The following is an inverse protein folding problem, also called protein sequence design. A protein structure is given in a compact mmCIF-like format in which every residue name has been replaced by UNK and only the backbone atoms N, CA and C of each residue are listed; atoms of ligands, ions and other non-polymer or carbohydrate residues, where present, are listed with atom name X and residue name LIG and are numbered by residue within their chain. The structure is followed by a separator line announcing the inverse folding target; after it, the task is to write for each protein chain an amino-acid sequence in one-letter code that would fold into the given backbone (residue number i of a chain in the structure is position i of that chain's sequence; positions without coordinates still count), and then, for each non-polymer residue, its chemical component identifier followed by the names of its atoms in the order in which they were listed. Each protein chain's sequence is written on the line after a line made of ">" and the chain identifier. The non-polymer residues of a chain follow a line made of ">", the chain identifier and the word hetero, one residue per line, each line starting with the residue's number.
data_IF_655135375556
#
_entry.id   IF_655135375556
#
_cell.length_a   1.000
_cell.length_b   1.000
_cell.length_c   1.000
_cell.angle_alpha   90.00
_cell.angle_beta   90.00
_cell.angle_gamma   90.00
#
_symmetry.space_group_name_H-M   'P 1'
#
loop_
_entity.id
_entity.type
_entity.pdbx_description
1 polymer ?
#
# COMPACT_ATOMS: atom_id res chain seq x y z
N UNK A 1 1.82 -21.49 -82.97
CA UNK A 1 2.30 -22.37 -81.55
C UNK A 1 3.44 -22.35 -80.98
N UNK A 2 2.87 -21.32 -80.02
CA UNK A 2 4.02 -20.79 -78.71
C UNK A 2 3.90 -20.42 -77.31
N UNK A 3 4.21 -21.57 -76.56
CA UNK A 3 3.28 -21.46 -75.28
C UNK A 3 4.16 -20.26 -74.51
N UNK A 4 3.61 -19.41 -74.25
CA UNK A 4 4.82 -18.61 -73.25
C UNK A 4 4.57 -19.26 -71.28
N UNK A 5 6.21 -19.60 -71.01
CA UNK A 5 6.22 -20.06 -69.60
C UNK A 5 6.18 -19.58 -68.14
N UNK A 6 5.94 -20.23 -66.77
CA UNK A 6 6.08 -19.81 -65.79
C UNK A 6 6.75 -21.47 -65.35
N UNK A 7 7.94 -21.70 -64.78
CA UNK A 7 8.23 -23.19 -64.09
C UNK A 7 8.65 -21.90 -62.89
N UNK A 8 8.33 -22.58 -62.00
CA UNK A 8 8.94 -22.00 -60.59
C UNK A 8 10.08 -22.83 -60.12
N UNK A 9 11.12 -22.37 -59.55
CA UNK A 9 12.31 -23.08 -59.24
C UNK A 9 12.27 -22.94 -57.46
N UNK A 10 12.70 -23.77 -57.16
CA UNK A 10 12.67 -24.74 -55.54
C UNK A 10 14.40 -24.55 -54.77
N UNK A 11 14.40 -23.63 -53.56
CA UNK A 11 15.27 -24.17 -52.34
C UNK A 11 16.87 -24.08 -52.96
N UNK A 12 17.69 -24.10 -52.05
CA UNK A 12 18.32 -24.29 -50.60
C UNK A 12 19.21 -23.61 -50.36
N UNK A 13 19.46 -22.70 -49.14
CA UNK A 13 20.53 -23.08 -47.93
C UNK A 13 20.70 -21.87 -46.98
N UNK A 14 20.45 -22.57 -45.36
CA UNK A 14 21.29 -22.79 -44.42
C UNK A 14 22.40 -21.28 -44.52
N UNK A 15 22.47 -20.45 -43.22
CA UNK A 15 22.16 -20.18 -41.98
C UNK A 15 22.65 -19.38 -40.68
N UNK A 16 21.92 -18.87 -39.74
CA UNK A 16 22.58 -18.90 -38.70
C UNK A 16 21.44 -19.20 -37.20
N UNK A 17 22.02 -19.77 -36.12
CA UNK A 17 21.33 -19.94 -34.87
C UNK A 17 21.23 -19.03 -34.06
N UNK A 18 20.46 -18.72 -33.49
CA UNK A 18 19.90 -18.08 -32.48
C UNK A 18 18.85 -18.82 -31.00
N UNK A 19 19.33 -19.08 -30.43
CA UNK A 19 18.83 -19.61 -29.49
C UNK A 19 17.98 -19.18 -28.40
N UNK A 20 16.63 -19.81 -28.38
CA UNK A 20 15.47 -19.58 -27.21
C UNK A 20 15.56 -18.65 -25.92
N UNK A 21 14.80 -17.92 -25.98
CA UNK A 21 13.53 -17.39 -25.13
C UNK A 21 12.32 -16.84 -25.42
N UNK A 22 11.78 -17.84 -25.20
CA UNK A 22 10.10 -17.55 -25.44
C UNK A 22 9.91 -17.07 -23.97
N UNK A 23 9.33 -15.65 -24.28
CA UNK A 23 8.65 -14.58 -23.43
C UNK A 23 7.09 -15.14 -22.93
N UNK A 24 6.91 -16.25 -22.34
CA UNK A 24 5.76 -16.41 -21.70
C UNK A 24 5.78 -15.22 -20.98
N UNK A 25 4.30 -14.49 -21.15
CA UNK A 25 4.07 -13.51 -20.19
C UNK A 25 3.16 -14.54 -19.03
N UNK A 26 3.15 -13.97 -17.78
CA UNK A 26 3.01 -14.38 -16.79
C UNK A 26 1.10 -14.25 -16.95
N UNK A 27 0.35 -15.93 -17.08
CA UNK A 27 -0.75 -15.96 -16.99
C UNK A 27 -1.47 -15.13 -15.95
N UNK A 28 -2.07 -14.26 -16.60
CA UNK A 28 -3.17 -13.51 -15.89
C UNK A 28 -4.28 -14.28 -15.05
N UNK A 29 -3.92 -15.04 -13.92
CA UNK A 29 -4.86 -16.02 -13.24
C UNK A 29 -5.78 -15.07 -12.10
N UNK A 30 -7.25 -15.37 -12.65
CA UNK A 30 -8.18 -14.90 -12.43
C UNK A 30 -8.91 -15.91 -11.49
N UNK A 31 -8.72 -16.00 -9.96
CA UNK A 31 -9.54 -16.31 -8.87
C UNK A 31 -9.27 -16.17 -7.39
N UNK A 32 -9.74 -15.56 -6.86
CA UNK A 32 -9.57 -15.49 -5.35
C UNK A 32 -8.16 -15.92 -4.05
N UNK A 33 -6.97 -15.54 -4.68
CA UNK A 33 -6.30 -15.23 -4.09
C UNK A 33 -5.98 -14.31 -2.68
N UNK A 34 -6.81 -13.61 -3.29
CA UNK A 34 -6.41 -11.55 -2.20
C UNK A 34 -7.47 -12.04 -1.31
N UNK A 35 -6.71 -11.05 0.08
CA UNK A 35 -7.49 -11.24 1.24
C UNK A 35 -8.51 -10.26 1.03
N UNK A 36 -9.26 -10.88 1.98
CA UNK A 36 -10.88 -9.54 2.22
C UNK A 36 -10.46 -9.15 3.26
N UNK A 37 -10.95 -7.76 3.48
CA UNK A 37 -11.25 -6.62 4.04
C UNK A 37 -12.06 -6.49 5.03
N UNK A 38 -12.27 -6.50 6.19
CA UNK A 38 -13.36 -6.55 6.98
C UNK A 38 -12.59 -4.87 7.62
N UNK A 39 -13.83 -4.52 7.86
CA UNK A 39 -14.00 -2.05 8.53
C UNK A 39 -15.47 -2.23 9.34
N UNK A 40 -15.09 -1.46 10.59
CA UNK A 40 -16.07 -1.19 11.25
C UNK A 40 -16.29 0.46 11.32
N UNK A 41 -17.86 0.83 11.23
CA UNK A 41 -17.66 2.29 11.59
C UNK A 41 -18.58 2.85 12.61
N UNK A 42 -17.83 3.02 13.44
CA UNK A 42 -18.44 3.28 15.05
C UNK A 42 -19.73 4.31 14.92
N UNK A 43 -20.47 4.81 16.29
CA UNK A 43 -20.93 5.96 16.52
C UNK A 43 -21.61 6.85 15.86
N UNK A 44 -22.60 6.67 13.91
CA UNK A 44 -23.99 7.37 13.43
C UNK A 44 -24.70 6.43 13.66
N UNK A 45 -25.63 7.22 14.79
CA UNK A 45 -27.45 6.56 14.34
C UNK A 45 -27.48 7.31 13.24
N UNK A 46 -27.21 8.43 12.17
CA UNK A 46 -27.94 8.73 11.84
C UNK A 46 -27.21 8.75 9.91
N UNK A 47 -27.64 8.25 9.32
CA UNK A 47 -26.73 7.41 7.93
C UNK A 47 -26.33 8.94 7.14
N UNK A 48 -26.80 9.96 7.69
CA UNK A 48 -26.53 11.47 6.89
C UNK A 48 -25.13 11.89 7.58
N UNK A 49 -24.57 11.44 8.55
CA UNK A 49 -23.52 11.45 9.10
C UNK A 49 -22.13 10.40 8.83
N UNK A 50 -22.57 9.62 8.51
CA UNK A 50 -21.16 8.68 8.02
C UNK A 50 -20.21 8.77 6.84
N UNK A 51 -20.09 10.15 6.11
CA UNK A 51 -19.33 11.08 5.41
C UNK A 51 -18.07 11.13 6.07
N UNK A 52 -18.38 11.63 7.71
CA UNK A 52 -17.30 12.48 8.18
C UNK A 52 -17.17 11.64 9.57
N UNK A 53 -17.60 9.81 9.29
CA UNK A 53 -17.34 8.96 10.39
C UNK A 53 -16.56 8.07 10.28
N UNK A 54 -15.44 7.11 11.17
CA UNK A 54 -14.21 6.59 11.30
C UNK A 54 -14.33 5.26 10.26
N UNK A 55 -13.85 4.83 9.74
CA UNK A 55 -13.37 3.20 9.03
C UNK A 55 -12.79 2.95 9.75
N UNK A 56 -12.46 2.00 10.65
CA UNK A 56 -11.73 1.14 11.29
C UNK A 56 -11.56 -0.52 10.53
N UNK A 57 -10.33 -0.70 10.14
CA UNK A 57 -10.03 -1.77 10.44
C UNK A 57 -10.04 -2.59 10.92
N UNK A 58 -10.93 -3.64 10.86
CA UNK A 58 -11.55 -4.61 11.78
C UNK A 58 -10.67 -6.09 11.76
N UNK A 59 -10.92 -6.43 10.82
CA UNK A 59 -9.60 -7.88 10.10
C UNK A 59 -9.49 -8.07 9.33
N UNK A 60 -8.45 -8.93 8.33
CA UNK A 60 -7.80 -9.31 7.50
C UNK A 60 -8.16 -10.91 7.50
N UNK A 61 -8.48 -11.21 6.53
CA UNK A 61 -9.45 -12.79 6.19
C UNK A 61 -8.61 -12.97 4.95
N UNK A 62 -7.43 -14.08 5.00
CA UNK A 62 -6.47 -14.54 3.62
C UNK A 62 -7.06 -15.42 3.22
N UNK A 63 -6.86 -15.75 1.61
CA UNK A 63 -7.41 -16.70 1.19
C UNK A 63 -7.15 -17.91 1.52
N UNK A 64 -6.35 -18.45 2.22
CA UNK A 64 -6.69 -19.96 3.13
C UNK A 64 -6.97 -19.80 4.27
N UNK A 65 -8.15 -18.61 4.41
CA UNK A 65 -9.40 -18.98 5.26
C UNK A 65 -8.51 -17.52 6.93
N UNK A 66 -6.97 -17.81 7.43
CA UNK A 66 -6.91 -17.72 8.48
C UNK A 66 -7.33 -15.64 8.91
N UNK A 67 -7.24 -15.66 10.01
CA UNK A 67 -7.67 -14.44 10.03
C UNK A 67 -6.90 -13.58 11.07
N UNK A 68 -6.53 -12.06 10.47
CA UNK A 68 -5.77 -11.44 11.58
C UNK A 68 -6.82 -10.33 12.31
N UNK A 69 -7.15 -10.00 13.25
CA UNK A 69 -7.97 -8.83 14.12
C UNK A 69 -7.55 -7.70 14.43
N UNK A 70 -7.85 -6.63 14.93
CA UNK A 70 -7.34 -5.33 15.18
C UNK A 70 -6.64 -5.38 15.81
N UNK A 71 -6.47 -6.17 16.85
CA UNK A 71 -5.31 -5.83 17.93
C UNK A 71 -4.00 -6.67 17.58
N UNK A 72 -4.03 -7.70 16.18
CA UNK A 72 -2.78 -8.06 16.24
C UNK A 72 -2.17 -7.21 14.95
N UNK A 73 -2.60 -6.32 14.43
CA UNK A 73 -1.69 -5.44 13.50
C UNK A 73 -0.71 -4.88 14.11
N UNK A 74 0.34 -5.03 12.94
CA UNK A 74 1.57 -3.99 13.54
C UNK A 74 1.38 -2.36 12.75
N UNK A 75 1.70 -1.71 13.26
CA UNK A 75 1.36 -0.24 12.93
C UNK A 75 2.94 -0.02 12.71
N UNK A 76 2.79 1.00 11.78
CA UNK A 76 4.27 2.20 11.83
C UNK A 76 3.71 2.47 13.21
N UNK A 77 5.34 2.68 13.60
CA UNK A 77 6.16 3.32 15.13
C UNK A 77 6.90 4.60 14.50
N UNK A 78 7.84 4.60 13.70
CA UNK A 78 8.39 5.82 13.41
C UNK A 78 8.21 6.15 12.03
N UNK A 79 8.81 7.09 11.94
CA UNK A 79 9.05 7.79 10.16
C UNK A 79 10.19 8.91 10.26
N UNK A 80 11.59 8.23 9.24
CA UNK A 80 12.69 8.61 9.22
C UNK A 80 13.41 9.34 7.97
N UNK A 81 14.08 10.00 7.68
CA UNK A 81 14.59 10.50 6.65
C UNK A 81 13.78 11.30 5.36
N UNK A 82 12.64 11.78 5.77
CA UNK A 82 11.72 12.46 5.29
C UNK A 82 12.37 13.32 3.89
N UNK A 83 12.66 13.06 2.72
CA UNK A 83 12.32 13.90 1.35
C UNK A 83 11.61 14.04 0.61
N UNK A 84 11.20 15.09 -0.02
CA UNK A 84 10.03 15.73 -1.22
C UNK A 84 10.27 16.71 -1.34
N UNK A 85 10.36 16.63 -2.53
CA UNK A 85 11.16 17.88 -3.64
C UNK A 85 9.74 18.84 -4.62
N UNK A 86 8.86 18.13 -4.32
CA UNK A 86 7.91 19.08 -5.28
C UNK A 86 6.82 20.57 -4.54
N UNK A 87 6.27 20.74 -4.79
CA UNK A 87 5.01 22.12 -4.77
C UNK A 87 4.50 22.11 -3.34
N UNK A 88 4.40 23.45 -2.55
CA UNK A 88 3.96 23.36 -1.69
C UNK A 88 2.36 23.11 -1.80
N UNK A 89 1.52 22.98 -0.59
CA UNK A 89 0.22 22.40 -0.54
C UNK A 89 -0.39 21.09 -1.27
N UNK A 90 1.14 20.21 -1.32
CA UNK A 90 0.52 18.81 -2.15
C UNK A 90 1.28 17.80 -1.02
N UNK A 91 1.63 18.31 -0.24
CA UNK A 91 1.88 17.44 0.65
C UNK A 91 1.35 16.80 1.75
N UNK A 92 0.56 16.67 2.84
CA UNK A 92 -0.96 16.62 3.89
C UNK A 92 -0.53 15.47 4.55
N UNK A 93 -1.03 15.26 6.07
CA UNK A 93 -1.17 14.43 6.63
C UNK A 93 -3.27 14.75 6.89
N UNK A 94 -3.98 14.23 6.75
CA UNK A 94 -5.17 14.47 6.84
C UNK A 94 -6.18 13.50 8.27
N UNK A 95 -6.57 13.77 9.25
CA UNK A 95 -7.68 12.98 10.55
C UNK A 95 -8.94 13.99 9.77
N UNK A 96 -9.65 13.04 10.19
CA UNK A 96 -11.24 13.54 10.16
C UNK A 96 -11.63 13.96 11.10
N UNK A 97 -12.36 15.91 10.57
CA UNK A 97 -12.88 16.53 11.69
C UNK A 97 -13.71 16.21 12.46
N UNK A 98 -14.50 15.06 12.67
CA UNK A 98 -15.08 14.17 13.85
C UNK A 98 -14.57 12.94 13.88
N UNK A 99 -13.50 12.96 13.61
CA UNK A 99 -12.56 11.53 13.99
C UNK A 99 -12.79 11.11 15.86
N UNK A 100 -12.94 9.94 16.38
CA UNK A 100 -13.11 9.83 17.11
C UNK A 100 -12.14 8.65 17.82
N UNK A 101 -11.29 8.42 16.68
CA UNK A 101 -9.79 7.73 17.20
C UNK A 101 -8.89 8.47 15.89
N UNK A 102 -7.83 8.82 17.36
CA UNK A 102 -6.91 10.14 16.63
C UNK A 102 -6.97 11.19 17.23
N UNK A 103 -6.40 12.44 16.83
CA UNK A 103 -6.51 13.86 16.50
C UNK A 103 -7.22 14.34 15.36
N UNK A 104 -8.19 14.74 15.30
CA UNK A 104 -8.98 15.70 14.48
C UNK A 104 -7.56 17.07 13.81
N UNK A 105 -7.04 16.87 12.65
CA UNK A 105 -5.93 17.80 11.72
C UNK A 105 -5.97 18.00 10.54
N UNK A 106 -5.68 18.81 9.85
CA UNK A 106 -4.99 18.85 8.63
C UNK A 106 -3.67 19.52 8.89
N UNK A 107 -2.62 19.14 8.18
CA UNK A 107 -1.12 20.00 8.18
C UNK A 107 -0.97 19.68 6.39
N UNK A 108 -0.12 20.95 6.32
CA UNK A 108 0.39 20.33 5.19
C UNK A 108 1.81 20.38 5.86
N UNK A 109 2.79 20.11 4.83
CA UNK A 109 4.39 19.67 5.60
C UNK A 109 5.07 21.18 5.53
N UNK A 110 4.94 22.05 4.73
CA UNK A 110 5.35 23.17 4.60
C UNK A 110 4.82 24.13 6.11
N UNK A 111 3.92 23.61 6.51
CA UNK A 111 3.35 24.34 7.97
C UNK A 111 3.78 23.95 9.46
N UNK A 112 4.63 23.14 9.33
CA UNK A 112 5.05 22.53 10.83
C UNK A 112 5.63 23.74 11.49
N UNK A 113 6.82 23.61 10.86
CA UNK A 113 7.50 25.41 11.31
C UNK A 113 7.03 26.30 11.67
N UNK A 114 5.53 26.60 11.35
CA UNK A 114 5.21 27.99 11.16
C UNK A 114 5.28 28.69 9.76
N UNK A 115 6.29 28.23 9.17
CA UNK A 115 6.64 29.51 7.93
C UNK A 115 6.01 28.61 6.58
N UNK A 116 5.00 28.48 6.30
CA UNK A 116 4.42 28.36 4.65
C UNK A 116 4.29 28.70 3.95
N UNK A 117 6.02 29.36 3.38
CA UNK A 117 6.50 29.49 2.42
C UNK A 117 7.28 29.18 1.55
N UNK A 118 8.12 27.89 2.28
CA UNK A 118 9.18 26.70 1.82
C UNK A 118 8.72 25.32 2.58
N UNK A 119 9.25 24.43 2.34
CA UNK A 119 9.70 23.45 3.26
C UNK A 119 11.01 22.75 3.73
N UNK A 120 11.24 23.37 4.70
CA UNK A 120 12.47 23.62 5.84
C UNK A 120 13.14 22.26 5.71
N UNK A 121 14.31 22.08 6.54
CA UNK A 121 14.75 20.60 6.98
C UNK A 121 13.89 20.19 8.42
N UNK A 122 13.32 21.48 9.49
CA UNK A 122 12.45 20.72 10.38
C UNK A 122 10.94 20.34 10.02
N UNK A 123 10.61 21.11 9.26
CA UNK A 123 9.32 20.96 8.46
C UNK A 123 9.03 19.34 8.23
N UNK A 124 9.79 18.39 7.72
CA UNK A 124 10.30 17.30 7.27
C UNK A 124 10.38 16.11 8.98
N UNK A 125 11.41 17.00 9.54
CA UNK A 125 10.89 16.12 10.93
C UNK A 125 10.01 16.15 11.84
N UNK A 126 8.95 17.51 12.02
CA UNK A 126 8.14 17.19 12.22
C UNK A 126 7.10 16.89 11.83
N UNK A 127 6.85 16.46 10.58
CA UNK A 127 5.88 15.93 9.77
C UNK A 127 5.67 14.91 9.37
N UNK A 128 7.23 13.92 9.90
CA UNK A 128 7.89 12.81 10.14
C UNK A 128 6.47 12.02 11.28
N UNK A 129 7.03 12.74 12.58
CA UNK A 129 6.30 12.15 13.90
C UNK A 129 4.65 12.32 13.48
N UNK A 130 4.01 13.60 12.47
CA UNK A 130 2.61 13.45 12.59
C UNK A 130 2.52 12.15 11.38
N UNK A 131 3.32 11.98 10.51
CA UNK A 131 2.73 10.59 9.72
C UNK A 131 3.04 9.43 10.63
N UNK A 132 3.80 9.30 11.42
CA UNK A 132 3.38 8.42 12.82
C UNK A 132 2.27 8.55 13.41
N UNK A 133 1.34 9.11 14.00
CA UNK A 133 0.16 10.05 14.69
C UNK A 133 -0.92 9.06 13.53
N UNK A 134 -0.68 9.68 12.49
CA UNK A 134 -1.84 9.25 11.11
C UNK A 134 -1.91 7.43 11.17
N UNK A 135 -0.71 7.28 10.66
CA UNK A 135 -0.83 5.29 10.69
C UNK A 135 -0.66 4.72 12.04
N UNK A 136 -0.74 5.32 13.24
CA UNK A 136 -0.69 4.10 14.70
C UNK A 136 -1.49 4.03 15.32
N UNK A 137 -2.81 3.61 14.43
CA UNK A 137 -3.90 3.29 14.21
C UNK A 137 -4.58 2.60 13.60
N UNK A 138 -5.90 1.77 14.06
CA UNK A 138 -6.87 1.28 12.99
C UNK A 138 -7.42 2.50 11.72
N UNK A 139 -8.01 3.62 12.17
CA UNK A 139 -8.04 4.25 10.95
C UNK A 139 -7.92 4.76 10.15
N UNK A 140 -8.50 4.07 8.78
CA UNK A 140 -8.35 4.32 7.79
C UNK A 140 -8.20 5.66 6.88
N UNK A 141 -9.14 6.64 7.84
CA UNK A 141 -9.31 7.89 7.47
C UNK A 141 -8.59 8.39 7.83
N UNK A 142 -7.40 8.44 8.96
CA UNK A 142 -5.93 9.11 9.51
C UNK A 142 -5.36 8.31 8.17
N UNK A 143 -4.71 9.65 8.07
CA UNK A 143 -3.77 9.13 6.39
C UNK A 143 -2.80 10.52 5.98
N UNK A 144 -1.57 10.01 5.61
CA UNK A 144 -1.01 10.96 4.38
C UNK A 144 -1.08 10.79 3.24
N UNK A 145 -1.85 12.17 2.71
CA UNK A 145 -2.19 12.12 1.67
C UNK A 145 -1.01 13.09 0.64
N UNK A 146 -0.44 12.66 -0.51
CA UNK A 146 0.07 13.44 -1.25
C UNK A 146 0.03 13.59 -2.76
N UNK A 147 -0.20 14.83 -3.62
CA UNK A 147 -1.08 14.83 -4.61
C UNK A 147 -0.13 15.85 -5.57
N UNK A 148 0.97 14.82 -5.83
CA UNK A 148 2.28 15.59 -6.93
C UNK A 148 2.92 14.32 -7.88
N UNK A 149 3.25 14.64 -8.78
CA UNK A 149 4.22 14.14 -9.13
C UNK A 149 5.87 14.18 -9.10
N UNK A 150 6.22 14.65 -7.63
CA UNK A 150 7.74 14.68 -7.15
C UNK A 150 7.78 13.71 -6.69
N UNK A 151 9.37 13.37 -7.02
CA UNK A 151 10.01 12.11 -5.93
C UNK A 151 9.78 12.27 -4.83
N UNK A 152 9.16 11.97 -3.94
CA UNK A 152 9.79 11.51 -2.24
C UNK A 152 10.10 10.12 -1.72
N UNK A 153 10.65 10.31 -0.42
CA UNK A 153 11.24 8.86 0.35
C UNK A 153 11.24 9.14 1.42
N UNK A 154 10.94 8.25 2.05
CA UNK A 154 11.31 7.79 3.76
C UNK A 154 11.18 6.62 4.25
N UNK A 155 11.84 6.65 5.27
CA UNK A 155 12.21 5.37 6.21
C UNK A 155 10.90 5.12 6.92
N UNK A 156 10.57 3.66 7.07
CA UNK A 156 9.29 3.57 8.38
C UNK A 156 9.80 2.48 8.76
N UNK A 157 9.51 2.63 10.40
CA UNK A 157 10.10 1.76 10.91
C UNK A 157 8.86 1.09 11.66
N UNK A 158 8.37 -0.40 11.83
CA UNK A 158 6.97 -1.24 12.29
C UNK A 158 7.12 -0.65 14.23
N UNK A 159 5.92 -1.10 14.98
CA UNK A 159 6.18 -0.84 15.89
C UNK A 159 6.85 -1.88 16.88
N UNK A 160 6.69 -3.14 16.29
CA UNK A 160 7.31 -4.66 16.39
C UNK A 160 7.93 -5.25 15.02
N UNK A 161 9.10 -5.57 14.83
CA UNK A 161 9.57 -6.58 13.80
C UNK A 161 8.11 -8.05 13.52
N UNK A 162 7.64 -7.73 11.76
CA UNK A 162 7.25 -8.85 11.82
C UNK A 162 8.23 -10.04 11.12
N UNK A 163 7.42 -11.28 11.17
CA UNK A 163 8.03 -12.53 10.44
C UNK A 163 7.19 -12.91 9.15
N UNK A 164 7.33 -13.43 8.28
CA UNK A 164 6.93 -14.71 7.23
C UNK A 164 7.10 -15.73 7.74
N UNK A 165 5.79 -16.45 8.23
CA UNK A 165 5.74 -17.94 8.21
C UNK A 165 5.97 -18.96 7.22
N UNK A 166 6.66 -18.62 5.74
CA UNK A 166 6.61 -18.98 4.77
C UNK A 166 7.28 -18.31 4.10
N UNK A 167 8.30 -18.64 3.84
CA UNK A 167 9.62 -18.05 2.90
C UNK A 167 9.56 -18.52 1.18
N UNK A 168 8.33 -18.81 0.86
CA UNK A 168 7.95 -18.87 -0.82
C UNK A 168 6.23 -18.15 -0.86
N UNK A 169 6.27 -16.92 -1.41
CA UNK A 169 4.95 -16.40 -2.26
C UNK A 169 4.02 -16.94 -2.16
N UNK A 170 3.13 -16.66 -0.54
CA UNK A 170 1.98 -17.29 -0.40
C UNK A 170 0.88 -16.54 -0.26
N UNK A 171 -0.36 -17.31 0.15
CA UNK A 171 -1.73 -16.94 0.57
C UNK A 171 -1.96 -15.31 1.72
N UNK A 172 -0.57 -15.51 2.37
CA UNK A 172 -1.16 -13.97 3.56
C UNK A 172 0.16 -13.52 3.37
N UNK A 173 0.31 -12.46 2.39
CA UNK A 173 1.03 -11.26 2.19
C UNK A 173 1.22 -10.18 4.52
N UNK A 174 2.28 -10.06 4.61
CA UNK A 174 2.57 -9.47 5.59
C UNK A 174 2.40 -7.76 5.74
N UNK A 175 2.54 -7.23 4.28
CA UNK A 175 2.64 -5.72 4.32
C UNK A 175 1.56 -5.38 3.60
N UNK A 176 0.55 -4.63 4.12
CA UNK A 176 -0.67 -3.33 3.37
C UNK A 176 -0.33 -2.30 3.39
N UNK A 177 -0.59 -1.59 1.90
CA UNK A 177 -0.98 -0.53 1.93
C UNK A 177 -1.86 -0.14 0.87
N UNK A 178 -2.71 0.81 1.87
CA UNK A 178 -4.27 1.00 1.26
C UNK A 178 -3.78 2.96 1.20
N UNK A 179 -4.64 2.68 -0.35
CA UNK A 179 -4.54 4.10 -0.96
C UNK A 179 -6.41 4.12 -1.69
N UNK A 180 -6.28 5.63 -1.28
CA UNK A 180 -8.04 6.42 -1.69
C UNK A 180 -8.27 5.80 -3.53
N UNK A 181 -6.90 6.54 -3.73
CA UNK A 181 -7.04 6.61 -5.54
C UNK A 181 -6.64 5.64 -6.28
N UNK A 182 -5.49 4.62 -5.26
CA UNK A 182 -4.62 3.91 -5.70
C UNK A 182 -4.16 3.98 -7.37
N UNK A 183 -3.63 4.83 -7.40
CA UNK A 183 -2.72 5.39 -8.93
C UNK A 183 -1.58 5.44 -8.63
N UNK A 184 -0.85 5.08 -7.18
CA UNK A 184 0.68 5.18 -7.16
C UNK A 184 1.03 4.56 -7.95
N UNK A 185 2.96 4.50 -7.81
CA UNK A 185 3.78 3.50 -8.33
C UNK A 185 4.71 4.41 -7.31
N UNK A 186 5.23 3.03 -6.31
CA UNK A 186 6.00 3.30 -4.94
C UNK A 186 6.98 1.72 -5.12
N UNK A 187 8.05 2.24 -5.11
CA UNK A 187 9.14 1.11 -4.38
C UNK A 187 9.47 0.86 -3.44
N UNK A 188 9.40 -0.22 -2.50
CA UNK A 188 9.52 -0.52 -1.51
C UNK A 188 10.86 -1.23 -1.00
N UNK A 189 11.85 -0.78 -0.17
CA UNK A 189 12.96 -1.74 0.06
C UNK A 189 13.10 -2.36 1.43
N UNK A 190 13.48 -3.28 1.59
CA UNK A 190 13.89 -3.77 3.07
C UNK A 190 14.94 -3.08 3.61
N UNK A 191 14.96 -3.22 4.88
CA UNK A 191 15.99 -2.33 5.59
C UNK A 191 17.26 -3.44 6.39
N UNK A 192 18.10 -3.30 7.44
CA UNK A 192 18.63 -4.21 8.93
C UNK A 192 18.51 -2.70 9.46
N UNK A 193 18.81 -3.32 10.79
CA UNK A 193 18.52 -2.03 11.98
C UNK A 193 19.83 -1.02 11.64
N UNK A 194 20.77 -0.74 10.91
CA UNK A 194 21.59 0.24 10.52
C UNK A 194 21.09 0.87 9.22
N UNK A 195 20.18 0.52 8.77
CA UNK A 195 19.38 1.65 7.27
C UNK A 195 19.68 0.93 6.21
N UNK A 196 20.40 -0.11 6.20
CA UNK A 196 21.46 -0.87 4.42
C UNK A 196 19.78 -1.44 4.00
N UNK A 197 20.55 -1.65 2.36
CA UNK A 197 19.41 -2.53 1.88
C UNK A 197 19.72 -3.82 2.13
N UNK A 198 18.83 -4.16 2.41
CA UNK A 198 18.11 -5.98 2.25
C UNK A 198 17.56 -6.47 1.61
N UNK A 199 18.05 -7.78 0.92
CA UNK A 199 17.03 -7.96 -0.21
C UNK A 199 16.75 -7.14 -1.70
N UNK A 200 15.71 -7.65 -2.13
CA UNK A 200 15.35 -7.00 -3.75
C UNK A 200 14.21 -6.09 -3.18
N UNK A 201 14.36 -4.64 -3.99
CA UNK A 201 13.20 -4.04 -3.86
C UNK A 201 12.02 -3.96 -5.08
N UNK A 202 10.96 -3.83 -4.38
CA UNK A 202 9.67 -4.29 -5.08
C UNK A 202 9.03 -2.57 -5.90
N UNK A 203 9.11 -2.91 -6.66
CA UNK A 203 7.92 -1.85 -7.35
C UNK A 203 6.41 -2.00 -6.75
N UNK A 204 5.57 -1.35 -6.13
CA UNK A 204 4.30 -1.76 -5.39
C UNK A 204 3.23 -0.82 -6.45
N UNK A 205 1.99 -1.44 -6.78
CA UNK A 205 0.86 -0.68 -7.38
C UNK A 205 -0.14 -1.01 -6.71
N UNK A 206 -1.03 0.19 -6.16
CA UNK A 206 -2.27 -0.07 -5.89
C UNK A 206 -3.22 -0.88 -6.76
N UNK A 207 -2.99 -1.49 -7.56
CA UNK A 207 -4.08 -2.80 -8.85
C UNK A 207 -4.88 -3.88 -8.20
N UNK A 208 -4.52 -4.33 -6.90
CA UNK A 208 -5.23 -5.13 -6.00
C UNK A 208 -6.69 -4.15 -5.64
N UNK A 209 -7.84 -4.32 -6.28
CA UNK A 209 -9.30 -4.32 -5.70
C UNK A 209 -9.32 -5.45 -4.59
N UNK A 210 -8.84 -4.96 -3.23
CA UNK A 210 -9.55 -6.10 -2.04
C UNK A 210 -11.23 -6.09 -2.20
N UNK A 211 -11.30 -7.45 -1.90
CA UNK A 211 -13.09 -6.85 -1.72
C UNK A 211 -13.23 -6.57 -0.31
N UNK A 212 -13.36 -5.24 0.01
CA UNK A 212 -13.96 -4.76 1.58
C UNK A 212 -15.04 -4.94 1.75
N UNK A 213 -15.57 -5.57 2.72
CA UNK A 213 -16.80 -6.05 3.09
C UNK A 213 -17.08 -4.78 3.93
N UNK A 214 -17.29 -3.28 4.15
CA UNK A 214 -17.51 -2.21 5.21
C UNK A 214 -18.86 -2.73 5.10
N UNK A 215 -19.69 -2.25 6.01
CA UNK A 215 -21.56 -2.64 6.51
C UNK A 215 -22.31 -1.50 5.25
N UNK A 216 -21.37 -1.18 4.23
CA UNK A 216 -21.72 0.27 3.70
C UNK A 216 -21.59 1.56 4.15
N UNK A 217 -20.79 2.66 3.84
CA UNK A 217 -20.24 3.66 3.74
C UNK A 217 -20.43 4.32 2.93
N UNK A 218 -21.55 5.93 3.39
CA UNK A 218 -22.33 6.93 3.08
C UNK A 218 -21.60 7.61 2.00
N UNK A 219 -21.35 7.66 0.37
CA UNK A 219 -20.41 8.22 -0.28
C UNK A 219 -21.22 9.64 -1.06
N UNK A 220 -21.14 10.32 0.23
CA UNK A 220 -21.74 11.97 -0.71
C UNK A 220 -23.10 12.06 -1.77
N UNK A 221 -23.43 11.34 -2.53
CA UNK A 221 -24.47 10.96 -3.32
C UNK A 221 -25.87 11.84 -2.65
N UNK A 222 -26.48 11.93 -3.52
CA UNK A 222 -28.44 12.32 -2.79
C UNK A 222 -29.16 11.89 -4.17
N UNK A 223 -30.09 11.47 -4.08
CA UNK A 223 -31.13 10.96 -5.09
C UNK A 223 -32.00 12.26 -4.92
N UNK A 224 -32.77 12.31 -6.33
CA UNK A 224 -33.24 13.42 -6.29
C UNK A 224 -34.55 14.28 -5.66
N UNK A 225 -34.43 13.36 -4.87
CA UNK A 225 -35.73 12.99 -3.51
C UNK A 225 -35.15 13.58 -1.78
N UNK A 226 -33.83 13.60 -2.42
CA UNK A 226 -33.07 13.89 -0.80
C UNK A 226 -32.71 13.00 0.07
N UNK A 227 -32.93 11.65 -0.86
CA UNK A 227 -32.86 10.67 0.20
C UNK A 227 -31.01 10.50 0.06
N UNK A 228 -30.31 10.19 1.07
CA UNK A 228 -28.93 9.55 0.52
C UNK A 228 -29.19 8.76 -0.06
N UNK A 229 -28.07 8.52 -0.71
CA UNK A 229 -27.75 7.13 -2.00
C UNK A 229 -26.35 5.87 -1.15
N UNK A 230 -26.79 5.40 -0.73
CA UNK A 230 -26.11 4.16 -0.17
C UNK A 230 -25.01 3.64 -1.03
N UNK A 231 -23.56 3.65 -0.81
CA UNK A 231 -22.34 3.23 -1.83
C UNK A 231 -21.71 2.26 -1.27
N UNK A 232 -20.81 1.40 -1.62
CA UNK A 232 -19.61 0.48 -1.16
C UNK A 232 -18.40 1.78 -1.32
N UNK A 233 -17.76 2.08 -0.26
CA UNK A 233 -16.41 2.30 -0.04
C UNK A 233 -15.22 1.57 -0.35
N UNK A 234 -14.82 2.00 -1.60
CA UNK A 234 -13.89 1.09 -2.11
C UNK A 234 -12.88 1.92 -2.02
N UNK A 235 -11.82 0.88 -1.08
CA UNK A 235 -9.77 1.35 -0.93
C UNK A 235 -9.26 0.72 -1.61
N UNK A 236 -8.24 0.96 -2.32
CA UNK A 236 -7.75 0.01 -3.25
C UNK A 236 -6.86 -0.16 -2.21
N UNK A 237 -5.75 -1.25 -2.87
CA UNK A 237 -4.93 -1.89 -1.51
C UNK A 237 -3.41 -2.22 -2.63
N UNK A 238 -2.38 -2.48 -1.99
CA UNK A 238 -1.42 -3.35 -2.55
C UNK A 238 -1.17 -4.32 -1.18
N UNK A 239 -1.00 -5.39 -1.07
CA UNK A 239 -0.35 -6.70 -0.53
C UNK A 239 1.02 -6.98 -0.88
N UNK A 240 1.93 -7.07 0.05
CA UNK A 240 3.37 -7.34 -0.16
C UNK A 240 3.77 -8.39 0.83
N UNK A 241 3.95 -9.93 0.14
CA UNK A 241 4.29 -10.61 0.69
C UNK A 241 5.85 -10.67 1.09
N UNK A 242 6.61 -10.50 2.54
CA UNK A 242 8.06 -10.37 2.72
C UNK A 242 8.90 -11.73 2.06
N UNK A 243 8.50 -12.52 1.16
CA UNK A 243 9.53 -13.33 0.27
C UNK A 243 9.94 -12.35 -1.09
N UNK A 244 9.12 -11.77 -1.33
CA UNK A 244 9.03 -10.73 -2.74
C UNK A 244 9.88 -9.80 -2.67
N UNK A 245 10.43 -9.16 -1.36
CA UNK A 245 11.68 -8.60 -0.91
C UNK A 245 12.46 -9.46 -0.63
N UNK A 246 12.59 -10.81 -0.63
CA UNK A 246 13.69 -11.17 -0.02
C UNK A 246 14.09 -11.49 1.03
N UNK A 247 13.44 -11.32 2.19
CA UNK A 247 13.59 -11.49 3.80
C UNK A 247 12.52 -12.01 4.46
N UNK A 248 13.07 -12.74 5.64
CA UNK A 248 12.18 -13.33 6.62
C UNK A 248 11.50 -13.06 7.38
N UNK A 249 11.33 -11.56 7.68
CA UNK A 249 11.25 -10.66 8.64
C UNK A 249 11.64 -9.25 8.03
N UNK A 250 10.96 -8.28 8.81
CA UNK A 250 10.85 -6.87 8.34
C UNK A 250 10.70 -6.29 9.61
N UNK A 251 11.31 -5.16 10.15
CA UNK A 251 11.28 -4.09 11.02
C UNK A 251 11.45 -2.71 10.72
N UNK A 252 12.00 -2.37 9.29
CA UNK A 252 12.65 -1.09 8.64
C UNK A 252 12.59 -1.40 7.16
N UNK A 253 11.68 -0.91 6.42
CA UNK A 253 11.60 -0.35 5.04
C UNK A 253 11.53 1.07 4.47
N UNK A 254 11.94 1.28 3.65
CA UNK A 254 12.08 2.69 2.93
C UNK A 254 10.94 2.87 1.84
N UNK A 255 10.18 3.59 1.74
CA UNK A 255 9.32 3.49 0.90
C UNK A 255 10.23 5.09 -0.46
N UNK A 256 10.29 4.86 -1.68
CA UNK A 256 10.47 5.96 -2.57
C UNK A 256 9.25 6.04 -3.51
N UNK A 257 9.30 7.13 -4.19
CA UNK A 257 8.78 7.10 -5.83
C UNK A 257 9.64 7.65 -6.39
N UNK A 258 9.43 7.30 -8.24
CA UNK A 258 10.26 7.58 -9.18
C UNK A 258 9.11 7.97 -10.22
N UNK A 259 8.24 9.05 -9.75
CA UNK A 259 8.06 9.77 -10.94
C UNK A 259 8.28 10.81 -12.22
N UNK A 260 8.82 9.64 -13.61
CA UNK A 260 9.23 10.28 -14.75
C UNK A 260 8.05 10.49 -15.82
N UNK A 261 7.41 11.37 -15.33
CA UNK A 261 6.66 11.58 -16.47
C UNK A 261 4.62 10.98 -16.94
N UNK A 262 4.32 11.98 -16.39
CA UNK A 262 2.40 11.78 -16.90
C UNK A 262 1.60 11.78 -16.36
N UNK A 263 1.48 11.91 -14.78
CA UNK A 263 0.26 11.61 -14.26
C UNK A 263 0.33 12.39 -12.60
N UNK A 264 -0.28 12.87 -12.29
CA UNK A 264 -0.33 13.28 -10.84
C UNK A 264 -1.25 11.69 -10.21
N UNK A 265 0.37 11.75 -9.32
CA UNK A 265 0.24 10.50 -8.59
C UNK A 265 -0.44 11.04 -6.85
N UNK A 266 -1.53 10.37 -6.51
CA UNK A 266 -2.39 11.05 -5.24
C UNK A 266 -2.23 9.65 -4.42
N UNK A 267 -0.96 9.64 -3.47
CA UNK A 267 -0.82 8.88 -2.40
C UNK A 267 -1.09 8.66 -1.05
N UNK A 268 -2.45 8.45 -1.21
CA UNK A 268 -3.37 8.79 0.01
C UNK A 268 -3.11 7.29 0.89
N UNK A 269 -2.00 7.42 1.64
CA UNK A 269 -1.63 6.16 2.19
C UNK A 269 -1.35 5.74 3.91
N UNK A 270 -2.40 4.94 4.16
CA UNK A 270 -2.18 4.41 5.38
C UNK A 270 -1.45 2.53 5.75
N UNK A 271 -0.35 2.56 6.13
CA UNK A 271 -0.07 0.91 6.24
C UNK A 271 -0.02 0.30 7.03
N UNK A 272 -0.37 -0.83 7.19
CA UNK A 272 -0.59 -1.88 8.24
C UNK A 272 0.26 -3.40 7.66
N UNK A 273 0.71 -3.59 8.92
CA UNK A 273 1.77 -5.01 8.69
C UNK A 273 1.14 -6.08 9.37
N UNK A 274 1.50 -7.35 9.25
CA UNK A 274 0.75 -8.29 10.09
C UNK A 274 1.99 -9.24 10.48
N UNK A 275 2.36 -10.16 11.30
CA UNK A 275 3.12 -10.89 12.04
C UNK A 275 2.52 -12.27 11.47
N UNK A 276 2.79 -12.68 10.35
CA UNK A 276 2.19 -14.39 10.06
C UNK A 276 2.58 -15.61 10.73
N UNK A 277 3.66 -15.27 11.49
CA UNK A 277 4.05 -16.18 12.39
C UNK A 277 4.03 -17.62 12.89
N UNK A 278 4.20 -18.38 13.40
CA UNK A 278 3.54 -19.71 13.79
C UNK A 278 3.97 -19.25 15.10
N UNK A 279 3.52 -18.57 16.09
CA UNK A 279 3.50 -17.86 17.05
C UNK A 279 4.46 -18.30 17.92
N UNK A 280 5.85 -18.23 18.15
CA UNK A 280 7.11 -18.75 18.24
C UNK A 280 7.08 -20.02 19.44
N UNK A 281 7.27 -21.46 18.65
CA UNK A 281 6.88 -22.28 19.75
C UNK A 281 8.21 -22.26 20.97
N UNK A 282 7.02 -22.15 21.85
CA UNK A 282 7.77 -21.85 23.49
C UNK A 282 8.82 -22.81 23.49
N UNK A 283 9.84 -22.74 23.60
CA UNK A 283 11.00 -23.17 23.11
C UNK A 283 10.81 -23.99 24.76
N UNK A 284 10.38 -25.18 25.10
CA UNK A 284 10.20 -26.27 26.26
C UNK A 284 11.40 -25.99 26.62
N UNK A 285 12.38 -25.28 27.77
CA UNK A 285 13.34 -25.47 28.22
C UNK A 285 13.40 -26.74 28.95
N UNK A 286 13.75 -27.97 28.19
CA UNK A 286 14.20 -29.49 28.30
C UNK A 286 15.45 -29.21 29.36
N UNK A 287 15.75 -28.57 30.46
CA UNK A 287 16.40 -28.71 31.51
C UNK A 287 16.57 -30.54 31.35
N UNK A 288 18.19 -30.55 31.27
CA UNK A 288 18.57 -32.10 31.36
C UNK A 288 18.84 -32.15 33.07
#
# INVERSE_FOLDING_TARGET
>A
MVVRIAVTAVFISTALVSSALSSTQPSSGSCSSRPSIYTTTPGYTNPRDAVVADVLLDRIVFSDGVQVQSNEFVYPGQVLNLTYNGPLARFRMQNGPLASVGTPDLRYIEAEDGNSASISAQDRVMFADRMELAWANPNLNNRVQLQTQAGYGFIVGLQTQIWDSNFADDARPELFIFEDQGNSVLTIQALDDEFNNVGTPVEVRAVDIASINPTKVWVGRWNQDGSPQSGTYELKMASLDLSRLGVTHLKWFRITTQVQGGGEASADLKIVAVDTSPAPAAQTMTFD
#
